data_IF_491158700519
#
_entry.id   IF_491158700519
#
_cell.length_a   1.000
_cell.length_b   1.000
_cell.length_c   1.000
_cell.angle_alpha   90.00
_cell.angle_beta   90.00
_cell.angle_gamma   90.00
#
_symmetry.space_group_name_H-M   'P 1'
#
loop_
_entity.id
_entity.type
_entity.pdbx_description
1 polymer ?
#
# COMPACT_ATOMS: atom_id res chain seq x y z
N UNK A 1 22.71 -15.52 -17.77
CA UNK A 1 22.67 -14.46 -16.85
C UNK A 1 21.59 -13.61 -16.87
N UNK A 2 20.38 -13.75 -16.40
CA UNK A 2 19.07 -13.24 -16.51
C UNK A 2 19.17 -12.65 -15.07
N UNK A 3 19.70 -10.94 -15.04
CA UNK A 3 18.81 -10.40 -13.56
C UNK A 3 17.56 -10.48 -13.48
N UNK A 4 16.90 -11.17 -12.56
CA UNK A 4 15.18 -11.16 -12.56
C UNK A 4 15.04 -10.50 -11.31
N UNK A 5 15.29 -9.18 -11.72
CA UNK A 5 15.74 -8.09 -10.95
C UNK A 5 14.40 -7.36 -11.59
N UNK A 6 13.07 -7.77 -11.86
CA UNK A 6 11.92 -7.36 -11.87
C UNK A 6 11.80 -6.76 -10.57
N UNK A 7 12.23 -5.76 -9.66
CA UNK A 7 11.11 -5.12 -8.70
C UNK A 7 10.13 -4.79 -9.21
N UNK A 8 8.96 -5.35 -9.07
CA UNK A 8 7.74 -5.21 -8.91
C UNK A 8 7.53 -3.72 -8.31
N UNK A 9 7.69 -2.68 -8.61
CA UNK A 9 7.47 -1.72 -7.83
C UNK A 9 6.30 -1.49 -6.87
N UNK A 10 4.96 -2.19 -7.63
CA UNK A 10 4.29 -2.73 -6.85
C UNK A 10 4.05 -4.70 -6.23
N UNK A 11 3.52 -4.44 -5.19
CA UNK A 11 3.27 -5.94 -4.65
C UNK A 11 2.13 -5.78 -3.65
N UNK A 12 1.46 -6.64 -3.86
CA UNK A 12 -0.02 -7.13 -2.58
C UNK A 12 0.61 -8.33 -1.61
N UNK A 13 0.07 -7.82 -0.43
CA UNK A 13 -0.06 -8.36 1.25
C UNK A 13 -0.94 -9.39 0.87
N UNK A 14 -0.85 -10.47 2.39
CA UNK A 14 -1.91 -11.56 2.40
C UNK A 14 -3.44 -10.90 2.48
N UNK A 15 -3.53 -9.25 2.94
CA UNK A 15 -4.81 -8.80 3.22
C UNK A 15 -5.02 -7.91 2.32
N UNK A 16 -4.57 -8.08 1.02
CA UNK A 16 -4.68 -7.79 -0.58
C UNK A 16 -4.52 -6.06 -0.45
N UNK A 17 -3.85 -5.83 0.51
CA UNK A 17 -3.17 -4.04 0.47
C UNK A 17 -1.98 -4.01 -0.25
N UNK A 18 -1.98 -2.75 -1.57
CA UNK A 18 -0.92 -2.63 -2.61
C UNK A 18 -0.52 -1.42 -1.56
N UNK A 19 1.10 -2.47 -1.87
CA UNK A 19 2.13 -1.17 -1.68
C UNK A 19 3.17 -0.93 -2.83
N UNK A 20 3.63 0.07 -2.59
CA UNK A 20 4.50 0.72 -3.93
C UNK A 20 5.66 0.90 -2.87
N UNK A 21 7.35 -0.22 -3.27
CA UNK A 21 7.95 -0.16 -2.26
C UNK A 21 7.68 -0.52 -0.62
N UNK A 22 8.22 0.28 0.17
CA UNK A 22 7.16 0.07 1.56
C UNK A 22 6.88 0.83 1.88
N UNK A 23 5.80 1.77 0.55
CA UNK A 23 4.64 2.95 1.10
C UNK A 23 3.13 2.30 0.38
N UNK A 24 2.33 2.37 2.07
CA UNK A 24 0.73 1.40 1.49
C UNK A 24 0.01 2.69 0.02
N UNK A 25 -0.33 1.87 -0.54
CA UNK A 25 -1.43 2.82 -1.60
C UNK A 25 -2.58 3.14 -1.22
N UNK A 26 -2.80 3.88 -0.93
CA UNK A 26 -4.45 4.72 -0.37
C UNK A 26 -5.32 5.16 -1.93
N UNK A 27 -6.59 4.25 -1.63
CA UNK A 27 -7.40 4.47 -2.01
C UNK A 27 -7.81 5.47 -3.23
N UNK A 28 -7.77 6.32 -4.03
CA UNK A 28 -8.83 7.24 -4.48
C UNK A 28 -10.07 7.67 -4.45
N UNK A 29 -10.68 6.99 -3.96
CA UNK A 29 -12.08 6.69 -2.97
C UNK A 29 -12.02 7.42 -1.46
N UNK A 30 -12.66 8.62 -1.75
CA UNK A 30 -12.54 9.96 -0.33
C UNK A 30 -13.04 8.94 0.85
N UNK A 31 -14.07 8.30 0.82
CA UNK A 31 -14.74 7.61 2.23
C UNK A 31 -13.32 6.81 2.81
N UNK A 32 -12.67 6.03 1.75
CA UNK A 32 -11.76 5.00 2.16
C UNK A 32 -10.56 5.48 2.49
N UNK A 33 -10.31 6.46 1.87
CA UNK A 33 -9.00 7.55 2.36
C UNK A 33 -8.93 7.98 3.92
N UNK A 34 -10.43 8.64 3.86
CA UNK A 34 -10.72 9.35 5.06
C UNK A 34 -10.84 8.46 6.42
N UNK A 35 -10.93 7.03 6.19
CA UNK A 35 -10.99 6.08 7.28
C UNK A 35 -9.87 5.55 7.66
N UNK A 36 -8.81 5.58 6.57
CA UNK A 36 -7.05 5.04 7.13
C UNK A 36 -6.75 6.07 7.58
N UNK A 37 -6.86 7.45 7.19
CA UNK A 37 -6.14 8.49 7.57
C UNK A 37 -6.76 8.42 9.27
N UNK A 38 -7.94 8.54 9.81
CA UNK A 38 -8.27 8.42 10.84
C UNK A 38 -7.91 7.30 11.95
N UNK A 39 -7.88 6.45 11.09
CA UNK A 39 -7.10 5.31 11.85
C UNK A 39 -5.68 5.55 12.01
N UNK A 40 -4.70 5.55 11.23
CA UNK A 40 -3.36 5.88 11.49
C UNK A 40 -3.46 7.37 12.66
N UNK A 41 -4.28 8.24 12.37
CA UNK A 41 -4.08 9.74 13.87
C UNK A 41 -4.30 8.88 14.68
N UNK A 42 -5.69 8.15 15.14
CA UNK A 42 -5.88 7.17 16.30
C UNK A 42 -5.20 6.03 17.11
N UNK A 43 -4.36 5.54 16.26
CA UNK A 43 -2.98 4.73 16.82
C UNK A 43 -2.56 5.16 17.93
N UNK A 44 -2.26 4.69 19.03
CA UNK A 44 -1.46 4.95 20.43
C UNK A 44 0.32 5.05 19.84
#
# INVERSE_FOLDING_TARGET
>A
NVEDGKHTEFSVDDDGVVWFEDRLCIPSDQALREKVMTEAHSSP
#
